data_IF_739366767724
#
_entry.id   IF_739366767724
#
_cell.length_a   1.000
_cell.length_b   1.000
_cell.length_c   1.000
_cell.angle_alpha   90.00
_cell.angle_beta   90.00
_cell.angle_gamma   90.00
#
_symmetry.space_group_name_H-M   'P 1'
#
loop_
_entity.id
_entity.type
_entity.pdbx_description
1 polymer ?
#
# COMPACT_ATOMS: atom_id res chain seq x y z
N UNK A 1 -11.73 -27.95 44.53
CA UNK A 1 -11.45 -26.66 44.50
C UNK A 1 -10.68 -25.99 43.19
N UNK A 2 -11.56 -25.52 42.00
CA UNK A 2 -10.82 -25.66 40.89
C UNK A 2 -11.03 -23.99 40.66
N UNK A 3 -9.49 -23.87 40.38
CA UNK A 3 -9.23 -22.29 40.61
C UNK A 3 -9.34 -22.08 39.23
N UNK A 4 -10.37 -20.79 38.97
CA UNK A 4 -10.64 -20.33 37.52
C UNK A 4 -9.61 -19.22 37.78
N UNK A 5 -8.81 -19.62 36.14
CA UNK A 5 -7.56 -18.75 35.77
C UNK A 5 -8.94 -17.50 35.11
N UNK A 6 -9.15 -16.37 35.91
CA UNK A 6 -9.49 -15.05 35.55
C UNK A 6 -8.70 -14.61 34.48
N UNK A 7 -8.41 -15.07 33.15
CA UNK A 7 -7.74 -14.14 32.30
C UNK A 7 -8.60 -13.08 32.07
N UNK A 8 -8.31 -11.93 32.64
CA UNK A 8 -8.73 -10.76 32.27
C UNK A 8 -8.12 -9.99 31.42
N UNK A 9 -8.89 -10.03 30.01
CA UNK A 9 -8.45 -9.74 28.65
C UNK A 9 -8.32 -8.29 28.86
N UNK A 10 -6.98 -7.82 28.63
CA UNK A 10 -6.69 -6.62 28.98
C UNK A 10 -6.54 -6.27 27.73
N UNK A 11 -7.28 -5.16 27.50
CA UNK A 11 -7.53 -3.97 26.26
C UNK A 11 -5.86 -3.33 26.42
N UNK A 12 -5.95 -3.42 24.50
CA UNK A 12 -4.70 -2.18 24.55
C UNK A 12 -4.94 -1.08 24.26
N UNK A 13 -3.98 -0.49 25.32
CA UNK A 13 -3.96 0.86 25.08
C UNK A 13 -3.46 1.92 24.03
N UNK A 14 -4.35 1.72 23.12
CA UNK A 14 -3.64 3.12 22.04
C UNK A 14 -3.29 4.40 21.63
N UNK A 15 -3.29 4.63 23.05
CA UNK A 15 -3.52 6.29 23.03
C UNK A 15 -1.85 6.95 23.57
N UNK A 16 -0.64 6.32 23.58
CA UNK A 16 0.49 6.05 23.88
C UNK A 16 1.37 6.31 22.68
N UNK A 17 0.78 5.57 21.38
CA UNK A 17 1.88 5.57 19.91
C UNK A 17 2.29 4.18 20.39
N UNK A 18 2.85 3.47 18.57
CA UNK A 18 3.61 1.93 18.88
C UNK A 18 4.86 2.63 19.45
N UNK A 19 6.07 1.95 20.13
CA UNK A 19 7.24 1.39 19.41
C UNK A 19 7.90 1.74 18.08
N UNK A 20 8.90 2.12 17.83
CA UNK A 20 9.35 2.13 16.84
C UNK A 20 9.42 0.66 16.04
N UNK A 21 8.48 0.27 14.59
CA UNK A 21 8.87 -1.16 14.82
C UNK A 21 10.33 -0.45 13.49
N UNK A 22 10.59 -1.46 13.13
CA UNK A 22 11.74 -1.87 11.72
C UNK A 22 11.62 -0.92 10.50
N UNK A 23 12.06 -0.33 10.00
CA UNK A 23 11.86 0.20 8.84
C UNK A 23 13.41 1.00 8.47
N UNK A 24 14.12 0.58 7.65
CA UNK A 24 13.86 0.00 6.50
C UNK A 24 13.80 -1.54 6.26
N UNK A 25 12.61 -2.06 5.19
CA UNK A 25 12.50 -3.71 4.86
C UNK A 25 13.13 -4.06 4.13
N UNK A 26 13.99 -5.17 3.73
CA UNK A 26 14.11 -5.66 2.50
C UNK A 26 12.69 -6.61 1.57
N UNK A 27 12.38 -5.69 0.92
CA UNK A 27 10.97 -6.57 0.07
C UNK A 27 11.31 -7.91 -0.64
N UNK A 28 10.56 -9.18 -1.10
CA UNK A 28 10.76 -9.73 -2.52
C UNK A 28 10.38 -8.61 -3.61
N UNK A 29 10.99 -9.04 -4.19
CA UNK A 29 11.43 -8.01 -5.54
C UNK A 29 10.74 -8.78 -6.57
N UNK A 30 10.99 -10.07 -6.81
CA UNK A 30 10.43 -11.30 -8.22
C UNK A 30 11.90 -11.57 -8.51
N UNK A 31 12.59 -11.70 -9.78
CA UNK A 31 13.49 -12.79 -10.59
C UNK A 31 13.77 -12.10 -11.45
N UNK A 32 14.92 -12.50 -12.58
CA UNK A 32 15.30 -11.81 -13.35
C UNK A 32 14.39 -12.94 -14.51
N UNK A 33 14.14 -12.27 -15.69
CA UNK A 33 13.38 -13.23 -16.82
C UNK A 33 14.27 -14.68 -17.26
N UNK A 34 13.73 -15.33 -17.02
CA UNK A 34 13.90 -16.52 -17.04
C UNK A 34 14.17 -17.57 -16.22
N UNK A 35 14.47 -17.24 -15.05
CA UNK A 35 14.71 -17.85 -13.80
C UNK A 35 13.34 -17.55 -13.24
N UNK A 36 13.46 -18.91 -12.27
CA UNK A 36 12.34 -19.37 -11.36
C UNK A 36 12.27 -18.39 -10.54
N UNK A 37 11.47 -17.88 -10.26
CA UNK A 37 10.66 -16.80 -8.81
C UNK A 37 10.59 -18.00 -7.93
N UNK A 38 11.29 -17.83 -6.51
CA UNK A 38 11.04 -18.77 -5.62
C UNK A 38 10.54 -17.69 -3.91
N UNK A 39 9.97 -16.53 -4.80
CA UNK A 39 9.02 -15.67 -3.55
C UNK A 39 7.92 -16.47 -3.27
N UNK A 40 7.99 -16.19 -1.69
CA UNK A 40 6.13 -16.53 -1.48
C UNK A 40 5.10 -15.44 -2.59
N UNK A 41 3.94 -15.88 -2.59
CA UNK A 41 2.71 -15.07 -3.09
C UNK A 41 2.63 -13.89 -2.00
N UNK A 42 2.74 -13.62 -1.08
CA UNK A 42 2.45 -12.75 -0.28
C UNK A 42 3.62 -12.58 0.39
N UNK A 43 4.86 -11.53 1.47
CA UNK A 43 5.84 -11.08 2.28
C UNK A 43 4.65 -10.91 3.09
N UNK A 44 5.18 -11.37 4.44
CA UNK A 44 4.07 -10.46 5.48
C UNK A 44 5.28 -9.97 6.51
N UNK A 45 5.59 -8.62 6.92
CA UNK A 45 6.16 -7.86 7.55
C UNK A 45 5.57 -7.53 8.87
N UNK A 46 5.54 -8.20 10.42
CA UNK A 46 4.95 -7.79 11.18
C UNK A 46 6.03 -6.49 11.47
N UNK A 47 5.32 -5.08 11.71
CA UNK A 47 6.37 -3.82 11.96
C UNK A 47 5.81 -3.87 13.47
N UNK A 48 4.69 -4.12 14.39
CA UNK A 48 5.02 -4.04 15.38
C UNK A 48 3.56 -5.34 15.64
N UNK A 49 3.30 -5.27 16.91
CA UNK A 49 2.66 -6.54 17.33
C UNK A 49 0.87 -6.14 16.47
N UNK A 50 0.49 -4.80 16.99
CA UNK A 50 -1.23 -4.71 16.13
C UNK A 50 -0.82 -4.02 14.67
N UNK A 51 0.63 -3.85 13.85
CA UNK A 51 0.27 -3.25 12.65
C UNK A 51 1.24 -4.34 12.05
N UNK A 52 0.57 -4.68 10.85
CA UNK A 52 1.52 -5.89 9.94
C UNK A 52 1.46 -5.46 8.34
N UNK A 53 2.56 -5.13 7.61
CA UNK A 53 2.48 -4.57 6.24
C UNK A 53 2.57 -6.03 5.47
N UNK A 54 1.94 -6.05 3.76
CA UNK A 54 2.20 -7.23 3.64
C UNK A 54 2.72 -6.67 1.64
N UNK A 55 3.16 -7.56 1.32
CA UNK A 55 3.71 -6.92 -0.05
C UNK A 55 3.25 -8.40 -0.83
N UNK A 56 2.38 -8.38 -2.22
CA UNK A 56 2.11 -9.33 -2.96
C UNK A 56 3.57 -9.19 -4.09
N UNK A 57 3.77 -11.05 -4.30
CA UNK A 57 5.03 -10.95 -5.21
C UNK A 57 5.13 -10.73 -6.36
N UNK A 58 5.87 -9.97 -7.03
CA UNK A 58 6.13 -9.50 -8.55
C UNK A 58 5.81 -10.63 -9.66
N UNK A 59 6.12 -12.06 -8.84
CA UNK A 59 5.82 -13.34 -9.65
C UNK A 59 4.41 -13.32 -9.82
N UNK A 60 3.97 -13.31 -9.31
CA UNK A 60 2.38 -12.82 -9.72
C UNK A 60 0.94 -11.98 -10.25
N UNK A 61 1.89 -10.70 -10.05
CA UNK A 61 1.67 -9.24 -10.86
C UNK A 61 3.17 -8.63 -11.02
N UNK A 62 3.34 -7.37 -12.10
CA UNK A 62 4.21 -6.51 -11.84
C UNK A 62 3.79 -5.43 -10.90
N UNK A 63 2.93 -5.19 -10.80
CA UNK A 63 2.09 -4.24 -9.47
C UNK A 63 2.54 -4.39 -8.25
N UNK A 64 2.10 -5.79 -7.75
CA UNK A 64 2.77 -6.40 -6.53
C UNK A 64 2.73 -5.23 -5.39
N UNK A 65 1.14 -4.73 -5.22
CA UNK A 65 0.89 -3.68 -4.55
C UNK A 65 1.71 -4.25 -3.09
N UNK A 66 1.22 -2.97 -1.94
CA UNK A 66 1.42 -3.06 -0.46
C UNK A 66 -0.18 -2.86 -0.13
N UNK A 67 -0.45 -4.09 1.23
CA UNK A 67 -1.39 -4.20 2.21
C UNK A 67 -0.99 -3.79 3.82
N UNK A 68 -2.36 -3.05 3.95
CA UNK A 68 -1.82 -2.64 5.31
C UNK A 68 -2.77 -3.48 6.32
N UNK A 69 -2.41 -4.20 7.41
CA UNK A 69 -3.28 -5.66 8.48
C UNK A 69 -3.29 -4.45 9.56
N UNK A 70 -4.18 -3.41 10.21
CA UNK A 70 -4.35 -2.68 11.49
C UNK A 70 -5.33 -3.16 12.39
N UNK A 71 -4.48 -3.42 13.30
CA UNK A 71 -5.49 -4.34 14.48
C UNK A 71 -5.94 -3.13 15.70
N UNK A 72 -6.85 -3.26 16.23
CA UNK A 72 -8.07 -2.26 17.08
C UNK A 72 -8.36 -3.64 18.33
N UNK A 73 -8.67 -3.39 19.32
CA UNK A 73 -9.35 -4.01 20.09
C UNK A 73 -10.75 -4.97 19.73
N UNK A 74 -11.45 -4.34 18.85
CA UNK A 74 -12.88 -5.11 18.52
C UNK A 74 -12.43 -5.45 17.31
N UNK A 75 -11.72 -4.94 16.42
CA UNK A 75 -11.66 -5.39 14.68
C UNK A 75 -10.24 -5.03 14.53
N UNK A 76 -10.29 -5.80 13.20
CA UNK A 76 -8.83 -5.06 12.67
C UNK A 76 -9.72 -4.37 11.41
N UNK A 77 -8.91 -3.54 10.47
CA UNK A 77 -8.71 -2.91 8.89
C UNK A 77 -7.58 -3.72 8.15
N UNK A 78 -8.23 -4.62 7.05
CA UNK A 78 -7.46 -4.66 5.72
C UNK A 78 -7.79 -3.04 4.95
N UNK A 79 -6.15 -2.63 4.55
CA UNK A 79 -6.51 -1.65 3.17
C UNK A 79 -5.85 -2.31 2.54
N UNK A 80 -6.86 -2.42 1.52
CA UNK A 80 -6.44 -3.01 0.38
C UNK A 80 -6.70 -4.53 0.09
N UNK A 81 -6.64 -5.06 -0.69
CA UNK A 81 -6.99 -6.76 -1.06
C UNK A 81 -6.16 -7.16 -2.54
N UNK A 82 -5.27 -6.36 -2.88
CA UNK A 82 -3.81 -6.86 -3.86
C UNK A 82 -5.08 -6.75 -5.17
N UNK A 83 -3.97 -7.20 -6.53
CA UNK A 83 -4.14 -7.15 -7.64
C UNK A 83 -4.47 -8.70 -8.10
N UNK A 84 -4.47 -9.48 -7.09
CA UNK A 84 -5.03 -11.29 -7.70
C UNK A 84 -6.30 -11.83 -6.95
N UNK A 85 -7.31 -11.96 -7.60
CA UNK A 85 -8.44 -12.79 -7.56
C UNK A 85 -8.46 -13.98 -7.06
N UNK A 86 -7.28 -14.88 -7.85
CA UNK A 86 -7.37 -16.39 -7.66
C UNK A 86 -6.61 -16.92 -5.95
N UNK A 87 -7.78 -17.19 -5.42
CA UNK A 87 -7.11 -17.87 -4.12
C UNK A 87 -5.99 -18.77 -3.85
N UNK A 88 -5.85 -19.63 -5.38
CA UNK A 88 -4.80 -20.85 -5.52
C UNK A 88 -3.44 -19.70 -5.99
N UNK A 89 -3.16 -19.02 -6.09
CA UNK A 89 -2.08 -17.93 -6.63
C UNK A 89 -1.99 -17.64 -5.75
N UNK A 90 -2.66 -16.43 -4.86
CA UNK A 90 -2.70 -15.31 -3.68
C UNK A 90 -3.71 -16.00 -2.73
N UNK A 91 -3.25 -16.68 -1.43
CA UNK A 91 -4.23 -17.53 -0.85
C UNK A 91 -4.85 -16.04 0.67
N UNK A 92 -4.98 -14.82 -0.08
CA UNK A 92 -5.37 -13.49 0.78
C UNK A 92 -6.29 -14.15 2.11
N UNK A 93 -7.31 -14.95 1.81
CA UNK A 93 -7.72 -15.13 3.03
C UNK A 93 -7.27 -15.72 4.20
N UNK A 94 -6.80 -16.71 3.29
CA UNK A 94 -5.97 -17.71 4.86
C UNK A 94 -4.68 -17.09 5.19
N UNK A 95 -4.06 -16.38 4.33
CA UNK A 95 -3.14 -15.30 5.22
C UNK A 95 -3.34 -14.17 6.51
N UNK A 96 -5.05 -13.67 6.01
CA UNK A 96 -5.53 -12.94 7.13
C UNK A 96 -6.25 -13.75 8.20
N UNK A 97 -6.80 -14.96 7.87
CA UNK A 97 -7.14 -15.51 9.29
C UNK A 97 -6.19 -15.78 10.48
N UNK A 98 -5.14 -16.40 9.00
CA UNK A 98 -3.95 -16.95 10.57
C UNK A 98 -3.22 -15.88 10.97
N UNK A 99 -2.98 -14.50 10.50
CA UNK A 99 -2.67 -13.40 11.21
C UNK A 99 -3.56 -12.51 12.34
N UNK A 100 -5.19 -12.94 12.22
CA UNK A 100 -5.77 -12.46 12.90
C UNK A 100 -5.73 -13.64 13.71
N UNK A 101 -6.03 -14.43 13.63
CA UNK A 101 -6.02 -16.07 14.69
C UNK A 101 -5.04 -16.07 15.57
N UNK A 102 -3.59 -15.31 14.71
CA UNK A 102 -2.38 -15.33 15.91
C UNK A 102 -2.45 -14.10 16.99
N UNK A 103 -2.84 -13.34 16.35
CA UNK A 103 -3.00 -11.78 17.12
C UNK A 103 -4.18 -12.16 18.33
N UNK A 104 -5.16 -12.90 18.05
CA UNK A 104 -6.43 -13.15 19.20
C UNK A 104 -5.65 -13.91 19.97
N UNK A 105 -5.01 -15.09 20.33
CA UNK A 105 -4.38 -16.02 20.68
C UNK A 105 -3.72 -15.36 21.82
N UNK A 106 -3.42 -13.85 21.27
CA UNK A 106 -2.47 -13.07 22.34
C UNK A 106 -3.14 -11.73 22.99
N UNK A 107 -4.23 -11.94 22.53
CA UNK A 107 -5.71 -10.95 22.88
C UNK A 107 -6.90 -11.45 22.31
N UNK A 108 -7.35 -12.33 23.36
CA UNK A 108 -8.67 -13.12 23.28
C UNK A 108 -9.94 -12.09 22.94
N UNK A 109 -10.75 -12.13 22.23
CA UNK A 109 -12.02 -12.03 21.60
C UNK A 109 -12.11 -12.79 21.14
N UNK A 110 -14.25 -12.24 21.46
CA UNK A 110 -15.38 -13.27 21.06
C UNK A 110 -15.96 -13.23 20.09
N UNK A 111 -15.79 -11.49 19.75
CA UNK A 111 -16.97 -11.28 18.35
C UNK A 111 -15.97 -10.47 17.42
N UNK A 112 -14.74 -10.73 17.40
CA UNK A 112 -13.68 -9.84 16.68
C UNK A 112 -14.08 -9.72 15.21
N UNK A 113 -14.36 -8.03 14.67
CA UNK A 113 -14.55 -7.96 13.42
C UNK A 113 -13.77 -7.62 12.29
N UNK A 114 -13.56 -7.61 11.45
CA UNK A 114 -12.65 -7.55 10.03
C UNK A 114 -13.49 -6.33 9.58
N UNK A 115 -12.51 -5.27 9.12
CA UNK A 115 -13.13 -4.13 7.87
C UNK A 115 -12.25 -3.89 7.31
N UNK A 116 -12.82 -4.16 5.50
CA UNK A 116 -11.90 -4.40 4.47
C UNK A 116 -12.22 -3.38 3.56
N UNK A 117 -11.08 -2.17 3.48
CA UNK A 117 -11.95 -0.59 2.83
C UNK A 117 -10.67 -0.69 1.59
N UNK A 118 -10.77 -0.03 1.22
CA UNK A 118 -9.85 0.38 0.15
C UNK A 118 -9.25 1.68 -0.01
N UNK A 119 -7.74 1.79 -0.60
CA UNK A 119 -7.29 3.16 -0.78
C UNK A 119 -7.90 3.56 -1.88
N UNK A 120 -8.22 3.24 -2.76
CA UNK A 120 -8.87 3.42 -3.85
C UNK A 120 -9.96 2.35 -5.15
N UNK A 121 -10.80 2.28 -6.06
CA UNK A 121 -10.94 1.32 -6.37
C UNK A 121 -10.32 0.50 -8.02
N UNK A 122 -8.92 0.85 -8.00
CA UNK A 122 -8.10 0.38 -8.91
C UNK A 122 -8.54 -1.29 -8.78
N UNK A 123 -8.28 -1.85 -9.75
CA UNK A 123 -8.21 -3.63 -9.95
C UNK A 123 -7.25 -4.04 -9.13
N UNK A 124 -5.65 -3.63 -9.17
CA UNK A 124 -5.19 -3.87 -8.13
C UNK A 124 -5.17 -3.07 -6.39
N UNK A 125 -6.09 -3.15 -5.97
CA UNK A 125 -6.05 -2.89 -4.71
C UNK A 125 -7.48 -3.53 -4.14
N UNK A 126 -8.53 -3.99 -5.25
CA UNK A 126 -9.73 -4.90 -4.75
C UNK A 126 -10.06 -6.15 -5.31
N UNK A 127 -8.78 -6.70 -6.27
CA UNK A 127 -8.70 -8.15 -6.55
C UNK A 127 -8.85 -9.09 -5.85
N UNK A 128 -8.88 -9.01 -4.59
CA UNK A 128 -9.18 -10.03 -4.02
C UNK A 128 -10.39 -10.06 -2.67
N UNK A 129 -10.83 -8.83 -2.73
CA UNK A 129 -12.28 -8.95 -2.16
C UNK A 129 -13.42 -10.05 -2.03
N UNK A 130 -13.30 -10.67 -3.46
CA UNK A 130 -14.17 -12.07 -3.03
C UNK A 130 -13.60 -13.20 -2.57
N UNK A 131 -12.79 -12.94 -1.41
CA UNK A 131 -11.94 -13.81 -0.91
C UNK A 131 -12.25 -13.89 0.44
N UNK A 132 -13.06 -12.67 0.58
CA UNK A 132 -13.43 -11.84 2.40
C UNK A 132 -14.52 -11.80 2.81
N UNK A 133 -15.69 -11.59 1.14
CA UNK A 133 -16.97 -11.57 1.10
C UNK A 133 -17.72 -12.79 2.15
N UNK A 134 -17.52 -13.59 2.05
CA UNK A 134 -18.56 -14.66 3.03
C UNK A 134 -17.79 -15.28 4.64
N UNK A 135 -16.63 -14.30 4.58
CA UNK A 135 -16.43 -14.00 5.72
C UNK A 135 -17.23 -13.74 6.88
N UNK A 136 -17.30 -14.50 8.06
CA UNK A 136 -17.80 -14.01 9.74
C UNK A 136 -17.32 -13.23 10.28
N UNK A 137 -18.49 -11.71 10.67
CA UNK A 137 -17.81 -11.13 10.98
C UNK A 137 -17.14 -9.72 10.77
N UNK A 138 -17.43 -9.96 9.17
CA UNK A 138 -16.39 -8.98 7.97
C UNK A 138 -17.38 -8.18 7.51
N UNK A 139 -16.86 -7.17 7.20
CA UNK A 139 -17.39 -5.55 5.98
C UNK A 139 -16.47 -5.33 5.14
N UNK A 140 -16.90 -5.74 4.03
CA UNK A 140 -16.43 -5.34 3.03
C UNK A 140 -16.68 -4.10 2.11
N UNK A 141 -16.15 -2.71 2.29
CA UNK A 141 -16.47 -1.60 1.70
C UNK A 141 -17.15 -1.60 -0.15
N UNK A 142 -17.63 -1.00 -0.25
CA UNK A 142 -17.89 -1.16 -1.88
C UNK A 142 -16.96 -0.03 -2.74
N UNK A 143 -16.18 0.19 -3.42
CA UNK A 143 -15.20 1.18 -3.84
C UNK A 143 -16.09 2.45 -4.37
N UNK A 144 -16.63 2.64 -4.48
CA UNK A 144 -17.40 3.62 -5.43
C UNK A 144 -17.92 4.64 -4.43
N UNK A 145 -17.74 5.76 -4.97
CA UNK A 145 -17.45 7.21 -4.21
C UNK A 145 -18.91 7.02 -2.83
N UNK A 146 -19.88 6.94 -3.12
CA UNK A 146 -21.16 6.31 -2.73
C UNK A 146 -21.01 5.98 -1.47
N UNK A 147 -20.22 4.23 -1.79
CA UNK A 147 -20.27 3.55 -0.83
C UNK A 147 -19.32 4.02 0.33
N UNK A 148 -17.73 4.48 -0.09
CA UNK A 148 -16.96 5.53 0.55
C UNK A 148 -17.16 6.43 1.42
N UNK A 149 -18.20 7.05 1.06
CA UNK A 149 -18.70 8.10 1.81
C UNK A 149 -19.68 7.42 3.13
N UNK A 150 -20.21 6.56 2.52
CA UNK A 150 -21.47 6.07 3.44
C UNK A 150 -21.00 5.37 4.94
N UNK A 151 -20.01 4.50 4.41
CA UNK A 151 -19.31 3.64 5.35
C UNK A 151 -18.69 4.20 6.22
N UNK A 152 -17.59 5.56 5.85
CA UNK A 152 -16.79 6.21 6.82
C UNK A 152 -17.73 7.41 7.56
N UNK A 153 -18.46 7.95 6.83
CA UNK A 153 -19.84 8.68 7.53
C UNK A 153 -19.33 10.39 6.75
N UNK A 154 -18.63 10.47 5.49
CA UNK A 154 -18.41 11.63 5.57
C UNK A 154 -19.71 12.59 4.59
N UNK A 155 -20.07 13.42 5.27
CA UNK A 155 -20.78 14.63 5.06
C UNK A 155 -20.46 15.57 3.93
N UNK A 156 -19.10 16.21 3.99
CA UNK A 156 -18.81 17.18 3.07
C UNK A 156 -17.32 16.43 1.91
N UNK A 157 -17.70 15.51 1.44
CA UNK A 157 -16.13 14.72 0.28
C UNK A 157 -16.18 15.95 -0.31
N UNK A 158 -14.66 15.91 -0.95
CA UNK A 158 -13.63 15.38 -0.03
C UNK A 158 -13.01 15.67 1.17
N UNK A 159 -13.75 16.96 1.38
CA UNK A 159 -13.15 18.54 2.42
C UNK A 159 -12.51 18.00 4.06
N UNK A 160 -13.51 17.20 4.20
CA UNK A 160 -13.45 16.79 5.69
C UNK A 160 -13.00 15.75 6.32
N UNK A 161 -12.30 15.13 7.34
CA UNK A 161 -11.48 14.15 7.78
C UNK A 161 -12.36 13.68 8.96
N UNK A 162 -12.65 12.70 8.85
CA UNK A 162 -13.65 11.51 9.32
C UNK A 162 -12.83 10.19 10.46
N UNK A 163 -13.73 10.05 11.22
CA UNK A 163 -13.29 8.89 12.16
C UNK A 163 -13.01 7.15 12.02
N UNK A 164 -12.36 6.41 12.05
CA UNK A 164 -12.84 5.04 11.91
C UNK A 164 -12.13 4.62 13.26
N UNK A 165 -13.03 4.27 14.19
CA UNK A 165 -12.81 3.40 15.47
C UNK A 165 -12.27 1.90 15.09
N UNK A 166 -11.26 1.24 15.56
CA UNK A 166 -11.37 -0.52 15.87
C UNK A 166 -11.31 -0.79 16.89
N UNK A 167 -12.03 0.00 18.15
CA UNK A 167 -11.84 -0.09 19.53
C UNK A 167 -10.54 0.15 19.90
N UNK A 168 -11.17 1.62 20.70
CA UNK A 168 -9.89 2.47 20.81
C UNK A 168 -8.27 2.60 20.04
N UNK A 169 -8.55 2.32 18.86
CA UNK A 169 -7.46 2.20 18.03
C UNK A 169 -8.13 3.41 16.69
N UNK A 170 -7.63 4.67 17.07
CA UNK A 170 -8.77 6.00 16.03
C UNK A 170 -7.91 6.14 14.90
N UNK A 171 -8.77 5.59 13.97
CA UNK A 171 -7.55 6.21 12.48
C UNK A 171 -8.70 7.50 12.01
N UNK A 172 -7.85 8.27 11.06
CA UNK A 172 -8.66 9.74 10.78
C UNK A 172 -7.88 9.68 8.95
N UNK A 173 -9.16 9.37 8.15
CA UNK A 173 -9.59 9.15 7.05
C UNK A 173 -9.99 10.39 6.48
N UNK A 174 -9.47 10.70 5.12
CA UNK A 174 -9.44 11.75 4.65
C UNK A 174 -9.81 11.31 2.81
N UNK A 175 -10.83 12.19 2.00
CA UNK A 175 -10.46 12.18 0.97
C UNK A 175 -9.30 12.93 0.23
N UNK A 176 -9.17 11.77 -0.63
CA UNK A 176 -7.84 12.31 -1.67
C UNK A 176 -8.22 12.23 -3.04
N UNK A 177 -9.17 12.73 -3.58
CA UNK A 177 -9.03 12.56 -4.93
C UNK A 177 -7.92 13.01 -6.01
N UNK A 178 -7.78 12.61 -7.22
CA UNK A 178 -6.84 12.98 -7.97
C UNK A 178 -6.01 11.90 -8.81
N UNK A 179 -5.78 10.56 -7.86
CA UNK A 179 -5.57 9.61 -8.68
C UNK A 179 -6.62 8.57 -8.88
N UNK A 180 -7.76 8.74 -8.35
CA UNK A 180 -9.14 8.05 -8.53
C UNK A 180 -9.99 8.93 -7.53
N UNK A 181 -11.23 8.86 -8.04
CA UNK A 181 -12.64 10.09 -7.75
C UNK A 181 -12.75 9.15 -5.99
N UNK A 182 -12.48 8.46 -5.65
CA UNK A 182 -12.61 7.72 -4.40
C UNK A 182 -11.46 7.01 -3.45
N UNK A 183 -10.50 7.93 -3.89
CA UNK A 183 -9.03 7.87 -3.59
C UNK A 183 -9.68 8.28 -1.45
N UNK A 184 -8.78 7.61 -0.88
CA UNK A 184 -8.92 7.82 0.73
C UNK A 184 -7.10 8.03 1.21
N UNK A 185 -6.89 8.68 2.33
CA UNK A 185 -5.65 8.40 3.06
C UNK A 185 -5.95 8.08 4.47
N UNK A 186 -5.33 7.25 4.79
CA UNK A 186 -5.60 6.99 6.38
C UNK A 186 -4.59 7.26 6.99
N UNK A 187 -4.52 8.56 8.26
CA UNK A 187 -3.55 8.47 9.31
C UNK A 187 -3.84 7.66 10.08
N UNK A 188 -2.89 6.58 10.88
CA UNK A 188 -3.10 6.11 12.09
C UNK A 188 -1.82 6.98 13.33
N UNK A 189 -3.10 7.18 14.29
CA UNK A 189 -1.79 7.69 15.45
C UNK A 189 -0.84 7.05 15.76
N UNK A 190 -0.75 5.60 16.14
CA UNK A 190 -0.82 4.64 16.64
C UNK A 190 0.80 4.35 15.96
N UNK A 191 0.58 4.16 15.06
CA UNK A 191 2.06 3.52 13.85
C UNK A 191 2.57 5.51 13.31
N UNK A 192 2.32 6.18 13.62
CA UNK A 192 2.31 7.62 13.10
C UNK A 192 2.74 7.59 11.29
N UNK A 193 1.88 6.09 10.87
CA UNK A 193 1.86 6.24 9.40
C UNK A 193 0.67 6.70 8.41
N UNK A 194 0.84 7.37 7.73
CA UNK A 194 0.27 8.41 6.78
C UNK A 194 -0.35 7.46 5.65
N UNK A 195 -1.34 6.66 5.59
CA UNK A 195 -1.36 5.96 4.46
C UNK A 195 -2.22 6.21 3.00
N UNK A 196 -1.45 6.78 1.54
CA UNK A 196 -1.95 7.27 1.03
C UNK A 196 -1.74 6.57 -0.20
N UNK A 197 -1.86 5.10 -0.53
CA UNK A 197 -2.64 4.39 -1.38
C UNK A 197 -1.20 4.75 -2.54
N UNK A 198 -1.94 4.97 -3.79
CA UNK A 198 -1.71 5.48 -5.18
C UNK A 198 -1.22 7.22 -5.32
N UNK A 199 -1.68 7.93 -4.34
CA UNK A 199 -1.53 9.91 -4.23
C UNK A 199 0.22 10.33 -3.90
N UNK A 200 0.36 9.18 -2.63
CA UNK A 200 2.10 9.57 -3.03
C UNK A 200 2.71 8.09 -2.19
N UNK A 201 3.86 7.64 -2.95
CA UNK A 201 4.59 6.85 -2.86
C UNK A 201 6.04 6.56 -3.60
N UNK A 202 7.00 5.63 -3.65
CA UNK A 202 8.29 6.04 -4.45
C UNK A 202 8.16 5.37 -5.69
N UNK A 203 7.68 6.39 -6.51
CA UNK A 203 6.90 5.49 -8.26
C UNK A 203 6.52 6.95 -8.94
N UNK A 204 5.66 6.22 -9.84
CA UNK A 204 5.03 6.45 -11.16
C UNK A 204 3.39 7.39 -10.40
N UNK A 205 3.71 8.85 -10.12
CA UNK A 205 2.00 9.28 -9.39
C UNK A 205 1.22 9.43 -10.50
N UNK A 206 0.26 8.70 -11.12
CA UNK A 206 -0.85 9.11 -12.15
C UNK A 206 -1.47 10.18 -11.39
N UNK A 207 -1.80 11.27 -12.59
CA UNK A 207 -2.46 12.52 -11.83
C UNK A 207 -3.75 12.01 -12.69
N UNK A 208 -5.16 11.96 -12.83
CA UNK A 208 -6.21 12.23 -13.41
C UNK A 208 -6.84 13.60 -13.21
N UNK A 209 -6.96 14.11 -12.59
CA UNK A 209 -7.85 15.25 -12.07
C UNK A 209 -6.59 16.15 -11.23
N UNK A 210 -5.39 16.62 -11.96
CA UNK A 210 -4.64 17.82 -11.23
C UNK A 210 -5.47 19.23 -10.37
N UNK A 211 -6.10 19.19 -10.32
CA UNK A 211 -7.09 20.30 -9.33
C UNK A 211 -6.95 19.43 -8.32
N UNK A 212 -7.90 18.56 -8.20
CA UNK A 212 -8.32 17.49 -6.91
C UNK A 212 -6.62 17.10 -6.72
N UNK A 213 -6.12 16.42 -6.96
CA UNK A 213 -4.55 16.21 -6.43
C UNK A 213 -3.89 16.89 -5.69
N UNK A 214 -3.71 18.01 -6.05
CA UNK A 214 -3.26 19.35 -5.46
C UNK A 214 -4.25 19.86 -4.11
N UNK A 215 -4.87 19.93 -3.91
CA UNK A 215 -5.79 20.17 -3.34
C UNK A 215 -5.94 18.52 -1.96
N UNK A 216 -5.84 17.70 -2.35
CA UNK A 216 -5.87 16.51 -1.78
C UNK A 216 -4.00 16.79 -1.00
N UNK A 217 -3.11 16.93 -1.89
CA UNK A 217 -1.61 17.15 -0.84
C UNK A 217 -1.56 18.19 -0.25
N UNK A 218 -2.36 19.33 -0.41
CA UNK A 218 -2.37 20.48 0.87
C UNK A 218 -3.25 19.48 1.87
N UNK A 219 -4.39 18.16 1.81
CA UNK A 219 -4.88 18.03 2.74
C UNK A 219 -3.99 17.89 3.51
N UNK A 220 -3.00 16.40 2.58
CA UNK A 220 -2.13 15.51 3.39
C UNK A 220 -0.91 16.48 3.88
N UNK A 221 -0.36 17.35 3.62
CA UNK A 221 0.39 18.00 4.17
C UNK A 221 -0.01 18.25 5.41
N UNK A 222 -1.04 19.46 5.27
CA UNK A 222 -1.76 19.91 7.02
C UNK A 222 -1.84 18.49 7.76
N UNK A 223 -2.42 17.57 7.22
CA UNK A 223 -2.51 16.82 8.45
C UNK A 223 -0.96 16.11 9.05
N UNK A 224 0.05 16.48 8.57
CA UNK A 224 1.21 16.59 9.29
C UNK A 224 1.80 17.65 9.78
N UNK A 225 1.03 18.62 10.38
CA UNK A 225 0.92 19.64 10.79
C UNK A 225 0.40 19.28 11.87
N UNK A 226 -0.89 18.76 12.46
CA UNK A 226 -1.73 18.36 13.36
C UNK A 226 -1.40 17.16 14.37
N UNK A 227 -0.48 16.41 13.59
CA UNK A 227 -0.37 14.95 14.04
C UNK A 227 1.63 14.41 13.54
N UNK A 228 2.13 13.76 14.54
CA UNK A 228 3.27 13.27 14.34
C UNK A 228 2.70 12.55 13.18
N UNK A 229 3.40 12.39 12.43
CA UNK A 229 3.98 11.06 11.12
C UNK A 229 5.36 10.79 10.91
N UNK A 230 5.42 9.98 11.18
CA UNK A 230 6.58 9.04 11.20
C UNK A 230 6.92 8.48 9.78
N UNK A 231 5.92 7.78 8.96
CA UNK A 231 6.40 7.99 7.37
C UNK A 231 5.06 7.57 7.00
N UNK A 232 5.02 8.12 5.43
CA UNK A 232 4.02 8.38 4.20
C UNK A 232 4.49 6.83 3.76
N UNK A 233 3.68 6.14 3.40
CA UNK A 233 3.67 5.04 3.49
C UNK A 233 2.33 4.82 1.85
N UNK A 234 2.62 4.79 1.04
CA UNK A 234 2.34 4.23 -0.54
C UNK A 234 1.56 2.98 -0.54
N UNK A 235 1.31 2.44 -1.50
CA UNK A 235 0.94 1.35 -2.17
C UNK A 235 1.50 0.31 -3.44
N UNK A 236 2.80 1.08 -3.54
CA UNK A 236 3.44 0.56 -4.46
C UNK A 236 5.35 1.75 -4.55
N UNK A 237 6.29 0.55 -4.83
CA UNK A 237 7.36 0.61 -5.24
C UNK A 237 7.54 0.82 -6.95
N UNK A 238 8.33 1.44 -7.70
CA UNK A 238 8.72 1.56 -8.88
C UNK A 238 9.91 2.69 -9.11
N UNK A 239 10.49 3.54 -8.46
CA UNK A 239 11.18 3.75 -8.36
C UNK A 239 12.99 3.04 -7.91
N UNK A 240 14.15 3.19 -8.37
CA UNK A 240 15.18 2.71 -8.28
C UNK A 240 15.97 3.38 -7.23
N UNK A 241 17.00 2.92 -6.56
CA UNK A 241 18.19 3.76 -5.35
C UNK A 241 18.32 4.75 -6.33
N UNK A 242 18.67 4.57 -7.57
CA UNK A 242 19.52 6.10 -8.59
C UNK A 242 18.56 6.79 -8.50
N UNK A 243 19.09 8.14 -8.67
CA UNK A 243 17.85 9.08 -8.12
C UNK A 243 16.97 9.41 -9.89
N UNK A 244 16.30 10.20 -9.77
CA UNK A 244 15.25 9.99 -11.30
C UNK A 244 15.13 9.00 -11.99
N UNK A 245 15.17 7.75 -11.50
CA UNK A 245 15.54 6.31 -12.53
C UNK A 245 14.24 5.61 -11.79
N UNK A 246 13.23 5.37 -12.49
CA UNK A 246 12.24 4.41 -12.74
C UNK A 246 12.57 3.48 -13.09
N UNK A 247 11.85 1.93 -12.54
CA UNK A 247 11.92 0.56 -13.38
C UNK A 247 10.74 0.52 -14.62
N UNK A 248 11.11 0.48 -15.75
CA UNK A 248 10.14 0.50 -16.82
C UNK A 248 8.36 -0.48 -16.60
N UNK A 249 7.72 0.17 -16.52
CA UNK A 249 6.19 -0.47 -16.46
C UNK A 249 5.62 -1.74 -16.82
N UNK A 250 5.22 -2.50 -16.05
CA UNK A 250 5.28 -3.78 -16.29
C UNK A 250 6.76 -4.58 -15.61
N UNK A 251 7.85 -4.68 -14.94
CA UNK A 251 8.69 -5.00 -14.83
C UNK A 251 8.66 -5.95 -13.52
N UNK A 252 8.79 -7.34 -13.56
CA UNK A 252 8.88 -8.12 -12.63
C UNK A 252 9.76 -8.27 -11.93
N UNK A 253 11.27 -7.72 -11.51
CA UNK A 253 12.23 -7.86 -11.32
C UNK A 253 12.54 -6.45 -10.86
N UNK A 254 12.88 -5.91 -9.56
CA UNK A 254 13.02 -5.00 -9.12
C UNK A 254 14.11 -4.75 -7.63
N UNK A 255 15.39 -5.54 -8.31
CA UNK A 255 16.35 -5.68 -6.99
C UNK A 255 16.81 -4.58 -6.06
N UNK A 256 16.75 -2.70 -7.10
CA UNK A 256 17.53 -2.04 -6.31
C UNK A 256 16.21 -0.75 -6.02
N UNK A 257 15.35 -1.12 -5.33
CA UNK A 257 14.17 -0.78 -4.61
C UNK A 257 14.57 0.14 -3.73
N UNK A 258 13.91 1.69 -3.33
CA UNK A 258 14.34 2.32 -2.52
C UNK A 258 13.29 1.97 -1.45
N UNK A 259 13.46 2.38 0.09
CA UNK A 259 12.45 2.18 1.01
C UNK A 259 10.76 2.64 0.50
N UNK A 260 9.93 1.73 1.05
CA UNK A 260 8.53 2.25 0.99
C UNK A 260 8.11 3.36 0.83
N UNK A 261 8.77 3.72 2.75
CA UNK A 261 8.04 4.85 3.08
C UNK A 261 9.30 5.91 2.89
N UNK A 262 8.48 7.20 2.68
CA UNK A 262 8.59 8.50 2.32
C UNK A 262 8.77 8.86 3.65
N UNK A 263 9.32 10.33 3.65
CA UNK A 263 8.99 11.10 4.79
C UNK A 263 8.55 12.15 4.30
N UNK A 264 7.92 13.68 5.31
CA UNK A 264 6.67 14.31 5.35
C UNK A 264 7.87 15.19 4.30
N UNK A 265 9.23 14.88 4.34
CA UNK A 265 9.86 16.14 3.57
C UNK A 265 9.75 15.85 1.97
N UNK A 266 9.56 14.23 1.65
CA UNK A 266 9.21 13.99 0.40
C UNK A 266 8.03 14.62 -0.17
N UNK A 267 6.78 14.09 0.62
CA UNK A 267 5.57 14.75 0.54
C UNK A 267 5.21 15.83 0.37
N UNK A 268 6.08 16.70 1.13
CA UNK A 268 6.00 18.38 0.87
C UNK A 268 6.69 18.62 -0.67
N UNK A 269 7.84 17.76 -1.16
CA UNK A 269 8.54 18.10 -2.46
C UNK A 269 7.38 17.28 -3.78
N UNK A 270 6.53 16.35 -3.21
CA UNK A 270 5.39 15.71 -3.82
C UNK A 270 4.44 17.24 -4.26
N UNK A 271 3.92 17.72 -3.39
CA UNK A 271 2.93 19.02 -3.07
C UNK A 271 3.71 19.90 -4.03
N UNK A 272 4.93 20.61 -3.89
CA UNK A 272 5.73 21.45 -4.28
C UNK A 272 6.08 20.89 -5.94
N UNK A 273 6.21 20.04 -6.41
CA UNK A 273 6.32 19.66 -7.54
C UNK A 273 4.55 19.66 -8.42
N UNK A 274 3.90 19.22 -7.50
CA UNK A 274 2.26 19.07 -8.33
C UNK A 274 1.63 20.41 -8.64
N UNK A 275 2.08 21.56 -8.03
CA UNK A 275 2.07 23.20 -8.11
C UNK A 275 2.92 23.45 -9.14
N UNK A 276 4.09 23.05 -9.58
CA UNK A 276 5.02 23.68 -10.54
C UNK A 276 4.62 22.96 -11.81
N UNK A 277 3.95 21.57 -11.81
CA UNK A 277 2.86 20.95 -13.09
C UNK A 277 1.72 21.48 -13.55
N UNK A 278 1.25 22.28 -12.41
CA UNK A 278 -0.23 22.59 -12.46
C UNK A 278 -1.19 21.70 -13.52
N UNK A 279 -2.23 22.28 -14.46
CA UNK A 279 -2.94 21.24 -15.48
C UNK A 279 -2.16 21.35 -16.73
N UNK A 280 -0.96 21.30 -16.61
CA UNK A 280 0.13 20.59 -17.94
C UNK A 280 0.16 19.48 -18.27
N UNK A 281 -0.22 18.99 -19.09
CA UNK A 281 -0.14 17.16 -19.47
C UNK A 281 1.15 16.93 -19.28
N UNK A 282 2.37 15.95 -18.84
CA UNK A 282 3.57 16.03 -18.97
C UNK A 282 4.14 14.83 -18.14
N UNK A 283 5.31 14.34 -18.12
CA UNK A 283 5.99 13.85 -17.18
C UNK A 283 7.01 13.89 -16.29
N UNK A 284 6.86 14.51 -14.58
CA UNK A 284 7.75 15.31 -14.34
C UNK A 284 8.50 14.86 -13.50
N UNK A 285 10.24 14.58 -13.46
CA UNK A 285 10.86 13.82 -12.44
C UNK A 285 11.79 14.24 -11.98
N UNK A 286 11.82 13.82 -10.39
CA UNK A 286 12.18 13.92 -9.72
C UNK A 286 13.49 13.10 -8.89
N UNK A 287 13.91 13.18 -7.63
CA UNK A 287 14.67 12.11 -7.41
C UNK A 287 14.12 10.58 -7.23
N UNK A 288 12.93 10.95 -6.12
CA UNK A 288 12.51 10.30 -5.63
C UNK A 288 10.75 9.44 -6.22
N UNK A 289 10.48 10.59 -7.24
CA UNK A 289 9.14 9.81 -8.04
C UNK A 289 9.09 10.61 -8.64
N UNK A 290 8.09 10.31 -9.87
CA UNK A 290 7.57 10.87 -11.17
C UNK A 290 6.18 11.58 -11.44
N UNK A 291 5.79 12.72 -11.52
CA UNK A 291 4.40 12.81 -11.81
C UNK A 291 4.20 12.64 -12.92
N UNK A 292 3.01 11.93 -13.35
CA UNK A 292 2.19 11.41 -15.05
C UNK A 292 1.14 11.85 -14.69
N UNK A 293 0.94 13.68 -15.07
CA UNK A 293 0.43 14.42 -15.31
C UNK A 293 -1.06 14.77 -16.62
N UNK A 294 -2.25 14.37 -16.11
CA UNK A 294 -3.33 13.94 -17.17
C UNK A 294 -2.71 12.66 -18.06
N UNK A 295 -3.47 12.60 -19.29
CA UNK A 295 -2.56 12.00 -20.76
C UNK A 295 -1.22 11.67 -20.90
N UNK A 296 -0.59 10.66 -20.38
CA UNK A 296 0.61 10.60 -21.12
C UNK A 296 1.07 9.68 -21.90
N UNK A 297 0.66 9.19 -22.93
CA UNK A 297 0.46 8.34 -23.71
C UNK A 297 1.83 7.70 -24.14
N UNK A 298 2.48 8.77 -24.94
CA UNK A 298 3.75 8.60 -25.67
C UNK A 298 4.76 8.09 -24.59
N UNK A 299 4.41 8.53 -23.47
CA UNK A 299 5.20 8.36 -22.23
C UNK A 299 5.09 6.55 -21.74
N UNK A 300 4.13 6.28 -21.72
CA UNK A 300 3.47 5.18 -21.64
C UNK A 300 3.90 4.08 -22.60
N UNK A 301 3.86 4.42 -23.99
CA UNK A 301 4.43 3.67 -24.66
C UNK A 301 6.40 3.62 -25.05
N UNK A 302 6.94 4.86 -24.81
CA UNK A 302 8.09 4.45 -24.03
C UNK A 302 8.59 3.59 -22.82
N UNK A 303 7.97 3.66 -21.67
CA UNK A 303 7.60 2.28 -20.82
C UNK A 303 7.68 0.87 -21.17
N UNK A 304 6.77 1.10 -22.03
CA UNK A 304 6.96 -0.47 -22.89
C UNK A 304 8.12 -1.03 -23.65
N UNK A 305 8.83 0.03 -24.52
CA UNK A 305 9.89 -0.20 -25.06
C UNK A 305 11.01 -0.09 -24.36
N UNK A 306 11.00 0.54 -22.70
CA UNK A 306 11.59 0.38 -22.14
C UNK A 306 12.32 -0.82 -21.69
N UNK A 307 10.93 -1.66 -21.10
CA UNK A 307 10.57 -2.78 -20.52
C UNK A 307 10.91 -3.90 -21.41
N UNK A 308 10.88 -3.77 -22.75
CA UNK A 308 11.31 -4.95 -24.16
C UNK A 308 12.90 -4.62 -24.20
N UNK A 309 13.88 -3.72 -24.17
CA UNK A 309 15.06 -3.52 -24.01
C UNK A 309 15.77 -4.20 -22.70
N UNK A 310 15.14 -3.98 -21.66
CA UNK A 310 15.59 -4.60 -20.00
C UNK A 310 15.26 -6.33 -20.13
N UNK A 311 13.92 -6.49 -20.91
CA UNK A 311 13.99 -7.94 -20.76
C UNK A 311 14.89 -8.77 -22.04
N UNK A 312 15.02 -8.01 -22.42
CA UNK A 312 16.11 -8.60 -23.36
C UNK A 312 17.87 -8.91 -22.94
N UNK A 313 18.02 -7.68 -22.20
CA UNK A 313 19.18 -7.70 -21.66
C UNK A 313 19.78 -8.78 -21.12
N UNK A 314 18.43 -8.94 -19.83
CA UNK A 314 18.39 -9.41 -18.64
C UNK A 314 18.91 -11.11 -19.17
N UNK A 315 18.23 -11.48 -20.28
CA UNK A 315 17.99 -12.73 -20.72
C UNK A 315 19.15 -13.11 -21.78
N UNK A 316 20.23 -11.72 -22.20
CA UNK A 316 20.91 -12.14 -23.10
C UNK A 316 22.07 -12.33 -21.74
N UNK A 317 22.10 -11.34 -20.74
CA UNK A 317 23.40 -11.68 -19.74
C UNK A 317 23.18 -13.30 -18.94
N UNK A 318 21.57 -13.78 -18.82
CA UNK A 318 21.66 -15.11 -17.81
C UNK A 318 22.36 -16.12 -18.67
N UNK A 319 21.91 -16.22 -20.56
CA UNK A 319 22.46 -16.96 -20.98
C UNK A 319 23.65 -16.89 -21.57
N UNK A 320 24.37 -16.03 -20.98
CA UNK A 320 26.12 -15.93 -20.87
C UNK A 320 26.31 -16.24 -20.04
N UNK A 321 25.95 -16.45 -18.70
CA UNK A 321 26.32 -16.70 -17.14
C UNK A 321 26.13 -18.45 -17.15
N UNK A 322 25.25 -18.71 -17.65
CA UNK A 322 24.91 -19.90 -18.09
C UNK A 322 25.60 -21.04 -19.02
N UNK A 323 26.35 -20.03 -19.65
CA UNK A 323 27.51 -20.70 -20.85
C UNK A 323 28.77 -20.95 -20.09
N UNK A 324 29.56 -19.91 -19.39
CA UNK A 324 30.29 -19.84 -18.65
C UNK A 324 30.39 -21.14 -17.68
N UNK A 325 29.35 -21.20 -16.92
CA UNK A 325 29.30 -22.45 -16.10
C UNK A 325 29.10 -23.72 -16.40
N UNK A 326 29.49 -24.00 -17.83
CA UNK A 326 29.47 -25.55 -18.31
C UNK A 326 30.69 -26.08 -18.21
N UNK A 327 31.15 -27.04 -17.61
CA UNK A 327 32.12 -27.48 -17.21
C UNK A 327 32.63 -28.32 -18.63
N UNK A 328 33.69 -28.08 -19.15
CA UNK A 328 34.21 -29.17 -20.32
C UNK A 328 34.06 -30.15 -19.48
#
# INVERSE_FOLDING_TARGET
MVGGVNGSSTYVDFSGGSGCGELPVTWIHGAPAGIRCDDPPMQVHVYDEHTILLRQSKALTYEAPFLYLLFGNERALLLDTGAVADPKRMPLRTTIDLLIGNWLRRHPRTDYGLVVAHTHGHGDHVSGDAQLTDRPNTTVVAREVAAVKEFFGFSDWPRETVRLDLGGRVLEVTGIPGHHEASVAILDPWSGFLLTGDAVYPGRLYVNDPPAFRDSLDALVSMTETHPVSAVMGCHIEMTTTPGLDYPLGTTYQPDEPPLAMSVAQLRDVRAAAIVAQDRPGVYRYDDFAIYNGPCTLAMVRQLLRRTVQTLRTRLSTAWTARERRPS
#
